data_IF_502226611859
#
_entry.id   IF_502226611859
#
_cell.length_a   1.000
_cell.length_b   1.000
_cell.length_c   1.000
_cell.angle_alpha   90.00
_cell.angle_beta   90.00
_cell.angle_gamma   90.00
#
_symmetry.space_group_name_H-M   'P 1'
#
loop_
_entity.id
_entity.type
_entity.pdbx_description
1 polymer ?
#
# COMPACT_ATOMS: atom_id res chain seq x y z
N UNK A 1 40.90 -9.51 -10.61
CA UNK A 1 41.07 -8.44 -9.44
C UNK A 1 40.00 -7.68 -10.03
N UNK A 2 38.39 -7.99 -8.80
CA UNK A 2 37.59 -7.27 -9.17
C UNK A 2 37.86 -6.03 -8.87
N UNK A 3 37.98 -5.21 -9.83
CA UNK A 3 38.29 -3.47 -9.29
C UNK A 3 37.35 -3.00 -7.96
N UNK A 4 37.20 -2.46 -7.41
CA UNK A 4 36.57 -1.80 -6.44
C UNK A 4 35.05 -0.96 -6.61
N UNK A 5 35.37 -0.51 -7.80
CA UNK A 5 34.74 0.60 -8.73
C UNK A 5 33.19 -0.82 -9.58
N UNK A 6 33.54 -1.93 -9.70
CA UNK A 6 32.72 -3.05 -10.40
C UNK A 6 32.21 -3.63 -8.93
N UNK A 7 32.86 -3.43 -8.41
CA UNK A 7 31.96 -4.12 -6.66
C UNK A 7 30.87 -3.12 -6.04
N UNK A 8 31.09 -1.57 -5.93
CA UNK A 8 30.12 -0.47 -5.49
C UNK A 8 29.33 -0.13 -6.84
N UNK A 9 29.09 -0.51 -8.29
CA UNK A 9 28.02 -0.57 -9.43
C UNK A 9 27.37 -1.90 -8.94
N UNK A 10 27.64 -2.89 -8.79
CA UNK A 10 27.00 -4.30 -8.30
C UNK A 10 26.11 -4.29 -7.12
N UNK A 11 26.48 -3.68 -6.29
CA UNK A 11 25.91 -3.14 -4.89
C UNK A 11 24.95 -2.36 -4.71
N UNK A 12 25.33 -0.77 -5.68
CA UNK A 12 24.13 -0.21 -6.00
C UNK A 12 23.21 -0.51 -6.77
N UNK A 13 23.64 -1.19 -8.35
CA UNK A 13 22.53 -1.95 -8.59
C UNK A 13 21.94 -2.77 -8.11
N UNK A 14 22.18 -3.73 -7.17
CA UNK A 14 21.08 -4.58 -6.22
C UNK A 14 20.19 -3.61 -4.98
N UNK A 15 20.31 -2.45 -4.81
CA UNK A 15 19.64 -1.49 -4.10
C UNK A 15 18.63 -1.19 -4.97
N UNK A 16 18.62 -0.78 -5.91
CA UNK A 16 17.85 -0.14 -6.70
C UNK A 16 16.30 -1.19 -7.02
N UNK A 17 16.13 -2.21 -6.52
CA UNK A 17 14.84 -3.37 -6.94
C UNK A 17 13.84 -2.99 -5.64
N UNK A 18 14.08 -2.26 -5.13
CA UNK A 18 13.52 -2.61 -3.51
C UNK A 18 12.11 -1.16 -3.54
N UNK A 19 11.98 -0.77 -4.49
CA UNK A 19 10.75 0.77 -4.25
C UNK A 19 9.76 0.52 -5.27
N UNK A 20 8.40 -0.69 -5.12
CA UNK A 20 7.39 -0.65 -5.24
C UNK A 20 6.47 0.49 -4.62
N UNK A 21 6.06 1.63 -5.30
CA UNK A 21 4.66 1.88 -4.70
C UNK A 21 3.83 1.61 -5.40
N UNK A 22 2.89 1.87 -5.19
CA UNK A 22 1.20 2.12 -6.00
C UNK A 22 1.16 3.46 -6.37
N UNK A 23 1.09 3.05 -8.15
CA UNK A 23 0.75 4.23 -8.82
C UNK A 23 -0.89 4.11 -9.22
N UNK A 24 -1.76 4.66 -9.10
CA UNK A 24 -3.13 4.47 -9.56
C UNK A 24 -3.33 5.66 -10.22
N UNK A 25 -4.43 5.32 -11.50
CA UNK A 25 -4.21 6.47 -12.54
C UNK A 25 -6.00 6.34 -12.64
N UNK A 26 -6.68 7.44 -12.26
CA UNK A 26 -8.23 7.83 -12.47
C UNK A 26 -8.55 8.80 -13.87
N UNK A 27 -9.12 8.59 -14.30
CA UNK A 27 -9.56 9.44 -15.75
C UNK A 27 -10.84 9.92 -15.25
N UNK A 28 -11.46 10.71 -16.24
CA UNK A 28 -12.74 10.97 -16.19
C UNK A 28 -14.25 10.71 -16.14
N UNK A 29 -13.51 9.38 -16.76
CA UNK A 29 -14.49 8.41 -17.63
C UNK A 29 -14.76 7.57 -16.64
N UNK A 30 -14.39 7.41 -15.68
CA UNK A 30 -13.75 6.55 -14.63
C UNK A 30 -15.73 6.22 -14.14
N UNK A 31 -16.42 4.98 -14.30
CA UNK A 31 -17.68 5.43 -13.38
C UNK A 31 -17.93 4.84 -11.80
N UNK A 32 -19.13 5.56 -11.43
CA UNK A 32 -19.03 5.36 -9.88
C UNK A 32 -19.23 3.71 -10.07
N UNK A 33 -18.47 3.05 -8.82
CA UNK A 33 -18.22 1.40 -8.75
C UNK A 33 -17.35 0.48 -9.11
N UNK A 34 -16.59 1.48 -10.20
CA UNK A 34 -15.04 1.10 -10.72
C UNK A 34 -14.21 0.40 -9.17
N UNK A 35 -13.21 -0.66 -9.47
CA UNK A 35 -12.64 -0.90 -8.59
C UNK A 35 -11.20 -0.60 -8.94
N UNK A 36 -10.92 0.35 -7.87
CA UNK A 36 -9.29 1.05 -8.75
C UNK A 36 -7.95 0.21 -7.85
N UNK A 37 -8.16 -0.19 -6.80
CA UNK A 37 -7.21 -0.75 -6.54
C UNK A 37 -7.67 -1.93 -5.65
N UNK A 38 -7.27 -3.72 -5.43
CA UNK A 38 -7.59 -4.20 -4.51
C UNK A 38 -6.56 -4.50 -3.50
N UNK A 39 -6.70 -4.00 -2.23
CA UNK A 39 -5.61 -4.59 -1.25
C UNK A 39 -5.68 -5.72 -0.32
N UNK A 40 -6.96 -6.93 -0.82
CA UNK A 40 -6.84 -7.81 -0.61
C UNK A 40 -5.71 -8.92 -0.27
N UNK A 41 -5.35 -9.76 0.68
CA UNK A 41 -4.12 -10.62 0.90
C UNK A 41 -5.19 -11.47 0.75
N UNK A 42 -4.45 -12.40 -0.08
CA UNK A 42 -4.86 -13.47 -0.29
C UNK A 42 -4.49 -14.62 0.99
N UNK A 43 -5.15 -14.68 2.28
CA UNK A 43 -4.15 -15.47 3.25
C UNK A 43 -4.55 -17.20 2.83
N UNK A 44 -3.68 -17.50 3.25
CA UNK A 44 -3.31 -19.31 3.89
C UNK A 44 -4.23 -19.53 4.46
N UNK A 45 -4.61 -20.87 3.73
CA UNK A 45 -6.14 -21.35 5.12
C UNK A 45 -5.36 -22.09 6.09
N UNK A 46 -6.80 -21.28 7.04
CA UNK A 46 -6.42 -21.56 8.43
C UNK A 46 -5.24 -20.09 9.27
N UNK A 47 -5.54 -18.86 8.06
CA UNK A 47 -5.53 -17.40 8.76
C UNK A 47 -6.74 -17.09 9.17
N UNK A 48 -6.66 -15.40 9.82
CA UNK A 48 -7.89 -15.25 10.35
C UNK A 48 -8.16 -13.80 9.23
N UNK A 49 -9.60 -14.04 8.73
CA UNK A 49 -10.16 -12.87 8.29
C UNK A 49 -9.83 -11.48 8.56
N UNK A 50 -9.34 -10.88 7.61
CA UNK A 50 -8.91 -9.59 7.94
C UNK A 50 -9.91 -8.53 7.35
N UNK A 51 -9.69 -7.08 8.11
CA UNK A 51 -10.91 -5.99 7.93
C UNK A 51 -9.82 -4.86 7.38
N UNK A 52 -10.42 -3.85 6.45
CA UNK A 52 -9.95 -3.18 5.71
C UNK A 52 -10.60 -1.84 5.82
N UNK A 53 -9.43 -0.85 6.14
CA UNK A 53 -10.48 0.72 6.49
C UNK A 53 -9.86 1.52 5.73
N UNK A 54 -10.01 2.22 5.45
CA UNK A 54 -9.27 3.75 4.81
C UNK A 54 -8.78 4.56 6.37
N UNK A 55 -7.74 5.01 6.36
CA UNK A 55 -7.42 5.78 7.66
C UNK A 55 -7.49 7.20 7.77
N UNK A 56 -8.66 7.62 8.09
CA UNK A 56 -8.87 8.91 7.93
C UNK A 56 -7.92 10.21 8.77
N UNK A 57 -6.97 9.75 9.82
CA UNK A 57 -6.13 10.25 9.73
C UNK A 57 -4.64 10.57 9.06
N UNK A 58 -4.82 9.95 8.28
CA UNK A 58 -3.87 9.95 7.09
C UNK A 58 -3.97 10.13 6.06
N UNK A 59 -5.21 10.01 5.73
CA UNK A 59 -5.71 10.18 4.55
C UNK A 59 -6.48 11.62 4.29
N UNK A 60 -6.81 12.42 3.36
CA UNK A 60 -7.09 13.46 2.88
C UNK A 60 -8.61 13.89 3.34
N UNK A 61 -9.42 14.21 3.69
CA UNK A 61 -10.57 14.47 4.20
C UNK A 61 -11.46 14.58 2.58
N UNK A 62 -11.55 14.97 1.96
CA UNK A 62 -11.97 14.83 0.24
C UNK A 62 -12.21 13.19 -0.01
N UNK A 63 -11.43 12.85 0.08
CA UNK A 63 -11.15 11.09 0.08
C UNK A 63 -11.96 10.52 0.56
N UNK A 64 -12.75 10.95 1.43
CA UNK A 64 -14.42 9.64 2.08
C UNK A 64 -15.25 10.06 1.18
N UNK A 65 -15.25 11.35 0.51
CA UNK A 65 -16.40 11.65 -0.72
C UNK A 65 -16.60 10.66 -1.79
N UNK A 66 -14.55 10.19 -2.37
CA UNK A 66 -14.42 10.08 -3.99
C UNK A 66 -14.14 8.68 -3.89
N UNK A 67 -13.99 8.17 -2.85
CA UNK A 67 -13.24 6.56 -3.06
C UNK A 67 -14.00 5.90 -1.50
N UNK A 68 -14.35 4.58 -1.68
CA UNK A 68 -14.77 3.60 -0.72
C UNK A 68 -13.32 2.10 -0.53
N UNK A 69 -13.66 2.46 0.94
CA UNK A 69 -12.06 0.68 1.00
C UNK A 69 -13.54 0.05 1.60
N UNK A 70 -14.51 -1.18 0.53
CA UNK A 70 -14.92 -2.59 1.16
C UNK A 70 -14.20 -2.97 2.53
N UNK A 71 -15.12 -3.04 3.12
CA UNK A 71 -14.50 -3.83 4.86
C UNK A 71 -14.28 -5.58 4.90
N UNK A 72 -14.22 -6.15 4.00
CA UNK A 72 -14.27 -7.41 3.70
C UNK A 72 -13.05 -7.98 2.60
N UNK A 73 -13.24 -7.09 1.56
CA UNK A 73 -12.51 -7.63 0.23
C UNK A 73 -11.22 -6.80 0.05
N UNK A 74 -11.47 -5.46 0.74
CA UNK A 74 -10.08 -4.52 0.43
C UNK A 74 -10.24 -3.85 -0.61
N UNK A 75 -11.27 -4.22 -1.15
CA UNK A 75 -11.56 -3.10 -2.67
C UNK A 75 -11.57 -1.67 -2.43
N UNK A 76 -11.05 -1.27 -2.98
CA UNK A 76 -10.81 0.31 -3.46
C UNK A 76 -11.41 0.87 -4.28
N UNK A 77 -12.86 1.14 -3.66
CA UNK A 77 -13.75 1.36 -5.41
C UNK A 77 -14.04 3.13 -5.05
N UNK A 78 -14.45 3.51 -6.46
CA UNK A 78 -14.66 4.83 -6.71
C UNK A 78 -16.29 5.14 -6.58
N UNK A 79 -16.11 5.96 -5.53
CA UNK A 79 -18.21 6.32 -5.28
C UNK A 79 -18.66 7.36 -6.22
N UNK A 80 -18.12 7.72 -6.98
CA UNK A 80 -18.82 9.37 -7.76
C UNK A 80 -17.69 9.42 -8.83
N UNK A 81 -18.56 10.07 -9.99
CA UNK A 81 -17.52 10.62 -11.18
C UNK A 81 -16.64 11.86 -10.20
N UNK A 82 -15.37 11.60 -11.35
CA UNK A 82 -14.69 12.92 -11.13
C UNK A 82 -14.93 13.80 -11.43
N UNK A 83 -14.92 14.99 -10.67
CA UNK A 83 -14.99 16.51 -10.56
C UNK A 83 -14.14 16.81 -11.49
N UNK A 84 -14.13 17.39 -12.78
CA UNK A 84 -13.44 18.29 -13.41
C UNK A 84 -12.68 19.65 -13.15
N UNK A 85 -13.74 20.22 -12.40
CA UNK A 85 -13.64 21.47 -12.09
C UNK A 85 -11.93 22.46 -11.21
N UNK A 86 -11.37 21.22 -10.98
CA UNK A 86 -10.12 21.54 -10.70
C UNK A 86 -10.25 22.12 -8.98
N UNK A 87 -11.27 22.43 -8.16
CA UNK A 87 -11.58 23.00 -7.16
C UNK A 87 -11.77 22.22 -5.66
N UNK A 88 -12.08 20.92 -6.47
CA UNK A 88 -12.52 20.21 -5.03
C UNK A 88 -11.37 19.08 -4.65
N UNK A 89 -10.31 18.79 -5.06
CA UNK A 89 -9.11 17.89 -4.37
C UNK A 89 -8.15 18.19 -5.73
N UNK A 90 -6.93 18.09 -5.33
CA UNK A 90 -5.13 18.05 -6.12
C UNK A 90 -5.63 16.83 -7.15
N UNK A 91 -4.61 17.41 -7.97
CA UNK A 91 -4.35 16.31 -9.23
C UNK A 91 -4.02 15.01 -8.54
N UNK A 92 -2.98 15.27 -7.35
CA UNK A 92 -2.20 13.80 -7.16
C UNK A 92 -2.36 13.71 -5.60
N UNK A 93 -2.69 12.67 -4.81
CA UNK A 93 -2.93 12.70 -3.70
C UNK A 93 -2.69 10.96 -2.83
N UNK A 94 -2.75 10.77 -1.92
CA UNK A 94 -2.22 9.36 -1.34
C UNK A 94 -3.41 9.16 -0.19
N UNK A 95 -4.09 7.68 -0.39
CA UNK A 95 -5.12 7.01 0.69
C UNK A 95 -4.04 6.06 1.09
N UNK A 96 -4.76 6.50 2.79
CA UNK A 96 -3.54 4.91 3.45
C UNK A 96 -5.19 3.96 3.84
N UNK A 97 -4.83 2.93 3.47
CA UNK A 97 -5.81 1.24 3.59
C UNK A 97 -4.77 0.62 4.45
N UNK A 98 -5.36 0.73 5.45
CA UNK A 98 -5.39 -0.21 6.51
C UNK A 98 -6.17 -1.93 6.47
N UNK A 99 -5.26 -2.89 6.90
CA UNK A 99 -5.38 -4.00 7.07
C UNK A 99 -5.20 -4.73 8.53
N UNK A 100 -6.52 -4.81 9.22
CA UNK A 100 -6.28 -5.53 10.77
C UNK A 100 -6.83 -6.83 10.68
N UNK A 101 -6.09 -7.76 11.29
CA UNK A 101 -6.47 -9.20 11.55
C UNK A 101 -7.51 -9.54 13.11
N UNK A 102 -8.84 -10.21 12.39
CA UNK A 102 -9.52 -9.87 13.19
C UNK A 102 -9.10 -10.50 14.68
N UNK A 103 -8.34 -12.05 14.49
CA UNK A 103 -7.67 -12.67 15.93
C UNK A 103 -6.23 -12.22 16.43
N UNK A 104 -5.76 -10.99 15.66
CA UNK A 104 -3.89 -10.93 15.78
C UNK A 104 -4.08 -9.56 15.77
N UNK A 105 -2.71 -9.50 16.61
CA UNK A 105 -2.16 -8.11 16.32
C UNK A 105 -1.63 -7.71 15.43
N UNK A 106 -2.07 -8.02 13.89
CA UNK A 106 -1.25 -8.10 12.68
C UNK A 106 -1.98 -7.07 12.35
N UNK A 107 -1.63 -6.54 11.39
CA UNK A 107 -1.65 -4.84 10.69
C UNK A 107 -0.63 -4.32 9.43
N UNK A 108 -1.20 -4.07 8.50
CA UNK A 108 -0.68 -3.33 7.42
C UNK A 108 -1.37 -2.25 6.83
N UNK A 109 -0.51 -1.69 5.85
CA UNK A 109 -1.06 0.34 5.77
C UNK A 109 -0.25 0.15 4.44
N UNK A 110 -1.13 0.30 3.47
CA UNK A 110 -1.02 0.83 2.02
C UNK A 110 -1.18 2.27 1.80
N UNK A 111 0.14 2.79 1.25
CA UNK A 111 0.06 4.04 0.58
C UNK A 111 -0.29 3.57 -0.60
N UNK A 112 -1.26 3.90 -1.09
CA UNK A 112 -1.71 4.22 -2.15
C UNK A 112 -1.89 5.55 -3.07
N UNK A 113 -1.21 5.78 -3.90
CA UNK A 113 -0.23 7.31 -4.54
C UNK A 113 -1.98 7.07 -6.08
N UNK A 114 -2.82 8.49 -6.25
CA UNK A 114 -4.08 8.20 -6.66
C UNK A 114 -3.37 9.63 -7.66
N UNK A 115 -3.57 9.37 -8.82
CA UNK A 115 -3.03 10.66 -10.22
C UNK A 115 -4.70 10.66 -10.81
N UNK A 116 -4.93 11.91 -10.92
CA UNK A 116 -6.29 12.45 -11.30
C UNK A 116 -5.84 12.28 -12.72
N UNK A 117 -5.82 12.26 -13.92
CA UNK A 117 -5.41 12.59 -15.53
C UNK A 117 -6.78 13.80 -15.38
N UNK A 118 -5.84 14.64 -15.75
CA UNK A 118 -6.54 16.06 -16.92
C UNK A 118 -8.17 15.52 -17.44
N UNK A 119 -9.38 15.90 -16.38
CA UNK A 119 -10.57 16.02 -17.69
C UNK A 119 -10.08 16.76 -18.99
N UNK A 120 -10.22 16.38 -20.01
CA UNK A 120 -9.70 17.36 -21.52
C UNK A 120 -11.35 16.82 -22.35
N UNK A 121 -11.46 18.02 -22.71
CA UNK A 121 -12.74 17.87 -23.00
C UNK A 121 -12.02 19.65 -24.03
N UNK A 122 -11.13 20.06 -25.00
CA UNK A 122 -11.22 20.86 -25.78
C UNK A 122 -10.75 22.50 -25.29
N UNK A 123 -9.38 22.56 -25.09
CA UNK A 123 -8.98 23.52 -26.09
C UNK A 123 -7.10 23.17 -25.65
N UNK A 124 -6.17 23.18 -26.93
CA UNK A 124 -5.15 22.77 -26.80
C UNK A 124 -5.06 21.46 -26.97
N UNK A 125 -5.28 20.59 -27.79
CA UNK A 125 -4.26 19.60 -28.63
C UNK A 125 -3.06 20.49 -29.10
N UNK A 126 -2.08 19.26 -28.57
CA UNK A 126 -0.19 19.32 -29.00
C UNK A 126 0.21 19.77 -27.79
N UNK A 127 -0.02 19.66 -26.35
CA UNK A 127 1.26 19.68 -25.45
C UNK A 127 0.37 18.12 -24.53
N UNK A 128 0.53 16.88 -25.58
CA UNK A 128 -0.06 15.58 -25.31
C UNK A 128 1.61 14.96 -24.77
N UNK A 129 0.90 14.50 -23.78
CA UNK A 129 2.00 12.62 -23.23
C UNK A 129 3.39 13.67 -22.04
N UNK A 130 3.81 14.24 -22.50
CA UNK A 130 4.97 15.07 -21.53
C UNK A 130 4.34 15.93 -20.23
N UNK A 131 3.25 16.57 -19.98
CA UNK A 131 2.54 16.93 -18.87
C UNK A 131 2.40 15.64 -17.80
N UNK A 132 1.57 14.33 -18.35
CA UNK A 132 1.24 13.32 -17.19
C UNK A 132 2.84 12.38 -16.93
N UNK A 133 3.34 12.26 -18.16
CA UNK A 133 4.53 11.76 -17.96
C UNK A 133 5.31 12.43 -17.13
N UNK A 134 5.70 13.98 -16.74
CA UNK A 134 6.95 14.71 -15.60
C UNK A 134 5.71 14.66 -14.57
N UNK A 135 4.44 14.43 -14.12
CA UNK A 135 3.51 14.24 -13.40
C UNK A 135 3.82 13.02 -12.44
N UNK A 136 4.16 11.93 -13.71
CA UNK A 136 4.08 10.37 -13.38
C UNK A 136 5.77 10.08 -12.35
N UNK A 137 6.93 11.25 -13.29
CA UNK A 137 8.06 10.80 -13.08
C UNK A 137 8.39 11.75 -11.59
N UNK A 138 7.43 12.71 -11.61
CA UNK A 138 7.78 13.65 -10.28
C UNK A 138 7.19 12.32 -9.21
N UNK A 139 5.74 11.89 -9.53
CA UNK A 139 5.11 10.97 -8.41
C UNK A 139 6.01 9.49 -7.99
N UNK A 140 6.64 9.50 -8.66
CA UNK A 140 7.81 8.05 -8.56
C UNK A 140 9.01 8.62 -7.92
N UNK A 141 8.97 10.00 -7.52
CA UNK A 141 10.09 10.26 -6.41
C UNK A 141 9.65 10.49 -4.89
N UNK A 142 8.74 10.05 -4.68
CA UNK A 142 8.30 10.95 -3.07
C UNK A 142 8.25 9.27 -2.54
N UNK A 143 8.44 9.71 -1.39
CA UNK A 143 8.62 8.50 -0.38
C UNK A 143 7.62 7.50 -0.34
N UNK A 144 7.28 6.15 -0.92
CA UNK A 144 6.57 5.23 -0.72
C UNK A 144 6.70 4.32 1.06
N UNK A 145 6.42 4.72 1.99
CA UNK A 145 6.63 3.80 3.23
C UNK A 145 5.14 2.89 3.54
N UNK A 146 5.00 1.44 3.30
CA UNK A 146 4.86 0.52 3.54
C UNK A 146 5.00 0.28 4.67
N UNK A 147 3.70 0.23 5.60
CA UNK A 147 4.00 -0.15 7.16
C UNK A 147 3.41 -1.03 7.38
N UNK A 148 4.60 -2.51 8.14
CA UNK A 148 3.83 -3.56 8.55
C UNK A 148 4.49 -4.24 9.87
N UNK A 149 3.36 -4.90 10.62
CA UNK A 149 3.81 -4.74 11.75
C UNK A 149 2.61 -6.12 12.65
N UNK A 150 3.56 -7.33 13.20
CA UNK A 150 2.85 -8.59 13.04
C UNK A 150 3.56 -8.73 14.72
N UNK A 151 2.28 -9.56 14.82
CA UNK A 151 1.88 -10.38 16.19
C UNK A 151 3.04 -11.82 15.78
N UNK A 152 4.15 -11.70 16.40
CA UNK A 152 4.54 -13.05 16.62
C UNK A 152 4.40 -13.66 18.86
N UNK A 153 3.99 -15.13 17.90
CA UNK A 153 3.28 -15.81 18.96
C UNK A 153 4.40 -16.35 19.97
N UNK A 154 4.53 -16.41 20.86
CA UNK A 154 5.54 -17.12 21.84
C UNK A 154 4.75 -18.52 21.67
N UNK A 155 5.66 -19.48 21.51
CA UNK A 155 4.94 -21.30 21.98
C UNK A 155 4.62 -21.23 23.15
N UNK A 156 3.40 -21.09 23.27
CA UNK A 156 2.62 -22.41 24.33
C UNK A 156 1.25 -23.00 24.21
N UNK A 157 1.28 -23.63 23.24
CA UNK A 157 0.16 -24.74 23.20
C UNK A 157 0.40 -25.50 24.49
N UNK A 158 -0.29 -25.13 25.96
CA UNK A 158 -0.53 -26.11 27.20
C UNK A 158 -1.65 -25.95 27.43
N UNK A 159 -2.82 -25.59 27.43
CA UNK A 159 -3.77 -25.45 27.48
C UNK A 159 -3.86 -26.68 29.30
N UNK A 160 -3.74 -26.30 30.51
CA UNK A 160 -4.44 -26.93 31.89
C UNK A 160 -3.39 -26.41 32.99
N UNK A 161 -2.14 -26.05 32.86
CA UNK A 161 -1.32 -25.75 34.07
C UNK A 161 -0.76 -24.26 34.58
N UNK A 162 -1.61 -23.47 35.11
CA UNK A 162 -1.13 -22.40 35.27
C UNK A 162 -0.91 -21.01 34.31
N UNK A 163 -1.20 -19.74 34.69
CA UNK A 163 -1.19 -18.78 33.88
C UNK A 163 0.41 -18.46 34.18
N UNK A 164 1.47 -19.19 33.60
CA UNK A 164 2.95 -18.33 33.22
C UNK A 164 2.89 -17.15 32.60
N UNK A 165 3.07 -15.99 33.35
CA UNK A 165 3.24 -14.71 33.07
C UNK A 165 3.94 -14.58 31.48
N UNK A 166 3.49 -14.41 30.16
CA UNK A 166 4.19 -14.33 29.03
C UNK A 166 6.03 -13.88 29.96
N UNK A 167 6.98 -14.82 29.24
CA UNK A 167 7.97 -14.48 29.57
C UNK A 167 8.37 -13.64 28.71
N UNK A 168 9.37 -12.90 29.10
CA UNK A 168 9.82 -11.40 28.12
C UNK A 168 11.02 -12.46 26.96
N UNK A 169 10.16 -12.05 25.60
CA UNK A 169 11.65 -12.62 24.64
C UNK A 169 12.31 -12.04 24.54
N UNK A 170 13.47 -12.51 25.22
CA UNK A 170 14.61 -12.00 24.59
C UNK A 170 15.47 -12.33 23.45
N UNK A 171 15.19 -11.21 22.83
CA UNK A 171 15.34 -11.28 20.80
C UNK A 171 17.07 -10.98 21.40
N UNK A 172 18.05 -11.75 20.61
CA UNK A 172 19.51 -11.56 20.35
C UNK A 172 19.62 -10.60 18.99
N UNK A 173 20.66 -10.14 19.49
CA UNK A 173 21.13 -9.10 18.59
C UNK A 173 21.36 -9.80 17.05
N UNK A 174 20.30 -9.38 16.13
CA UNK A 174 20.73 -10.21 14.63
C UNK A 174 19.86 -11.78 14.87
N UNK A 175 19.01 -11.98 15.52
CA UNK A 175 18.42 -13.01 15.31
C UNK A 175 17.61 -12.60 14.39
N UNK A 176 17.17 -13.81 13.38
CA UNK A 176 16.01 -13.83 12.44
C UNK A 176 14.60 -14.28 13.12
N UNK A 177 14.06 -13.69 13.22
CA UNK A 177 12.30 -13.75 13.75
C UNK A 177 11.37 -14.28 13.12
N UNK A 178 11.68 -13.74 11.54
CA UNK A 178 10.41 -14.51 10.71
C UNK A 178 10.97 -13.59 9.17
N UNK A 179 10.43 -13.96 8.73
CA UNK A 179 10.90 -13.86 6.72
C UNK A 179 9.83 -13.16 6.55
N UNK A 180 9.46 -11.70 6.00
CA UNK A 180 8.71 -10.70 5.80
C UNK A 180 8.17 -11.06 4.35
N UNK A 181 9.03 -11.86 3.54
CA UNK A 181 8.65 -11.75 1.96
C UNK A 181 7.54 -12.78 1.83
N UNK A 182 7.40 -13.79 2.59
CA UNK A 182 6.21 -14.47 2.29
C UNK A 182 4.84 -13.88 2.84
N UNK A 183 4.67 -13.00 3.91
CA UNK A 183 3.65 -11.80 4.37
C UNK A 183 3.26 -11.26 3.78
N UNK A 184 4.48 -10.38 3.21
CA UNK A 184 3.69 -8.97 2.39
C UNK A 184 4.01 -9.22 0.90
N UNK A 185 4.30 -9.75 0.32
CA UNK A 185 4.48 -9.67 -1.50
C UNK A 185 3.42 -10.86 -1.77
N UNK A 186 1.77 -10.14 -2.14
CA UNK A 186 1.40 -10.58 -3.20
C UNK A 186 2.21 -10.98 -4.43
N UNK A 187 1.87 -12.50 -4.86
CA UNK A 187 2.47 -13.14 -6.04
C UNK A 187 1.42 -12.40 -7.10
N UNK A 188 2.31 -11.11 -7.45
CA UNK A 188 1.68 -10.50 -8.28
C UNK A 188 2.46 -11.77 -9.87
N UNK A 189 0.71 -12.22 -10.65
CA UNK A 189 0.83 -12.72 -11.88
C UNK A 189 0.89 -11.58 -12.77
#
# INVERSE_FOLDING_TARGET
MVSRLSLLILLNALLFKFCSGYLLVLNAKDSPGLVIFDAGIITKPGQPPRKYVMNFHRTASFVKHLLHVDHYTGSVVLKRWLDCDGVRYPHIFTVYVDSLSNSTLNYISFPLRVLIQSCGDNDFEDVGDSTTQVRVAEAKKWPSETVASFAVHGEREDIDLFPRPVREVCVRKSQLITNVAELLLPLTI
#
